data_IF_804525210435
#
_entry.id   IF_804525210435
#
_cell.length_a   1.000
_cell.length_b   1.000
_cell.length_c   1.000
_cell.angle_alpha   90.00
_cell.angle_beta   90.00
_cell.angle_gamma   90.00
#
_symmetry.space_group_name_H-M   'P 1'
#
loop_
_entity.id
_entity.type
_entity.pdbx_description
1 polymer ?
#
# COMPACT_ATOMS: atom_id res chain seq x y z
N UNK A 1 4.68 -13.47 7.10
CA UNK A 1 3.65 -13.82 6.22
C UNK A 1 3.75 -11.99 5.77
N UNK A 2 3.52 -11.68 4.63
CA UNK A 2 3.50 -9.72 4.80
C UNK A 2 1.60 -9.42 4.68
N UNK A 3 1.22 -8.42 5.44
CA UNK A 3 0.03 -7.54 5.84
C UNK A 3 0.11 -6.22 5.31
N UNK A 4 -0.59 -6.04 4.97
CA UNK A 4 -1.07 -5.00 3.80
C UNK A 4 -2.69 -3.89 4.78
N UNK A 5 -2.03 -2.96 5.67
CA UNK A 5 -3.61 -2.63 5.99
C UNK A 5 -3.39 -1.36 5.79
N UNK A 6 -4.76 -0.99 5.45
CA UNK A 6 -5.18 0.10 4.40
C UNK A 6 -6.28 1.10 5.14
N UNK A 7 -5.75 1.99 5.31
CA UNK A 7 -7.01 3.40 6.64
C UNK A 7 -7.09 4.35 4.81
N UNK A 8 -8.45 4.90 5.56
CA UNK A 8 -8.73 6.10 5.36
C UNK A 8 -8.23 7.42 6.15
N UNK A 9 -7.89 8.26 5.76
CA UNK A 9 -7.28 9.43 6.84
C UNK A 9 -5.33 9.40 6.79
N UNK A 10 -5.19 10.41 7.25
CA UNK A 10 -3.42 10.87 7.55
C UNK A 10 -2.91 10.37 9.14
N UNK A 11 -1.91 9.92 9.20
CA UNK A 11 -1.03 9.35 10.50
C UNK A 11 -1.03 10.86 11.11
N UNK A 12 -1.32 12.06 10.61
CA UNK A 12 -1.05 13.12 11.55
C UNK A 12 -2.26 13.57 12.32
N UNK A 13 -3.21 12.74 12.17
CA UNK A 13 -4.22 12.60 12.93
C UNK A 13 -4.66 11.06 13.38
N UNK A 14 -3.53 10.77 14.05
CA UNK A 14 -4.49 8.83 14.11
C UNK A 14 -5.79 8.30 14.56
N UNK A 15 -6.47 9.38 15.81
CA UNK A 15 -7.87 9.10 15.87
C UNK A 15 -8.67 9.50 14.15
N UNK A 16 -8.35 10.11 13.53
CA UNK A 16 -9.01 9.94 12.53
C UNK A 16 -9.10 8.76 11.25
N UNK A 17 -8.42 8.08 11.19
CA UNK A 17 -7.99 6.86 10.32
C UNK A 17 -8.96 5.57 10.70
N UNK A 18 -10.10 5.82 9.66
CA UNK A 18 -10.80 4.63 9.27
C UNK A 18 -10.46 3.30 8.95
N UNK A 19 -10.25 2.31 9.13
CA UNK A 19 -10.03 0.97 8.76
C UNK A 19 -10.53 0.64 7.27
N UNK A 20 -10.41 0.59 6.46
CA UNK A 20 -10.73 0.44 4.94
C UNK A 20 -10.45 -0.96 4.68
N UNK A 21 -9.64 -1.77 4.94
CA UNK A 21 -9.37 -3.11 4.59
C UNK A 21 -7.91 -3.40 4.79
N UNK A 22 -7.55 -4.91 5.27
CA UNK A 22 -6.50 -6.05 5.59
C UNK A 22 -6.14 -6.95 4.54
N UNK A 23 -5.24 -6.57 3.81
CA UNK A 23 -4.77 -7.84 2.73
C UNK A 23 -3.36 -8.57 3.24
N UNK A 24 -4.11 -9.90 3.19
CA UNK A 24 -2.84 -10.50 3.73
C UNK A 24 -2.13 -11.80 2.54
N UNK A 25 -0.92 -11.99 2.76
CA UNK A 25 -0.33 -12.80 1.31
C UNK A 25 1.21 -12.80 1.57
N UNK A 26 1.90 -13.52 0.43
CA UNK A 26 2.98 -13.91 0.19
C UNK A 26 3.45 -14.01 -0.84
N UNK A 27 4.56 -13.21 -1.30
CA UNK A 27 5.00 -13.42 -2.61
C UNK A 27 6.44 -13.64 -2.63
N UNK A 28 7.00 -15.02 -2.92
CA UNK A 28 8.47 -15.39 -3.20
C UNK A 28 8.95 -15.46 -4.72
N UNK A 29 10.14 -14.68 -4.53
CA UNK A 29 11.35 -14.11 -6.16
C UNK A 29 11.91 -16.14 -6.46
N UNK A 30 11.08 -16.18 -7.59
CA UNK A 30 11.75 -17.47 -8.44
C UNK A 30 12.86 -16.75 -9.33
N UNK A 31 14.14 -17.43 -8.63
CA UNK A 31 15.47 -17.46 -9.56
C UNK A 31 16.13 -16.20 -9.42
N UNK A 32 16.02 -15.51 -8.91
CA UNK A 32 16.74 -14.03 -7.94
C UNK A 32 16.65 -13.85 -6.56
N UNK A 33 17.13 -12.66 -5.93
CA UNK A 33 16.93 -12.12 -4.97
C UNK A 33 15.68 -12.08 -4.18
N UNK A 34 15.21 -12.51 -2.97
CA UNK A 34 14.13 -12.06 -2.17
C UNK A 34 13.66 -10.48 -2.98
N UNK A 35 12.05 -10.38 -2.72
CA UNK A 35 11.43 -9.29 -3.21
C UNK A 35 11.82 -8.29 -2.19
N UNK A 36 12.02 -7.13 -2.26
CA UNK A 36 11.98 -6.29 -0.80
C UNK A 36 10.32 -6.11 -0.82
N UNK A 37 10.56 -5.14 0.82
CA UNK A 37 8.46 -5.37 0.88
C UNK A 37 7.64 -4.65 0.20
N UNK A 38 8.36 -3.27 -0.50
CA UNK A 38 7.54 -2.70 -1.76
C UNK A 38 6.93 -3.82 -2.64
N UNK A 39 8.40 -4.85 -3.24
CA UNK A 39 7.98 -5.37 -4.43
C UNK A 39 6.94 -6.66 -3.77
N UNK A 40 7.02 -7.01 -2.97
CA UNK A 40 6.51 -8.43 -2.35
C UNK A 40 5.21 -7.82 -2.46
N UNK A 41 4.75 -6.69 -1.25
CA UNK A 41 3.93 -5.77 -1.21
C UNK A 41 2.79 -6.07 -3.01
N UNK A 42 3.49 -5.58 -3.75
CA UNK A 42 3.02 -5.11 -5.29
C UNK A 42 2.65 -6.18 -5.44
N UNK A 43 3.22 -7.59 -5.91
CA UNK A 43 2.69 -8.43 -6.57
C UNK A 43 1.59 -9.15 -5.26
N UNK A 44 1.82 -8.84 -4.30
CA UNK A 44 0.35 -9.50 -3.44
C UNK A 44 -0.67 -8.60 -3.54
N UNK A 45 -0.43 -7.39 -3.87
CA UNK A 45 -1.70 -6.64 -4.21
C UNK A 45 -2.51 -6.75 -6.31
N UNK A 46 -1.12 -7.31 -6.89
CA UNK A 46 -1.71 -7.45 -8.21
C UNK A 46 -2.44 -9.05 -7.82
N UNK A 47 -2.27 -9.91 -7.16
CA UNK A 47 -3.17 -11.24 -6.77
C UNK A 47 -4.45 -10.79 -6.17
N UNK A 48 -4.49 -9.64 -5.59
CA UNK A 48 -5.84 -9.48 -5.00
C UNK A 48 -7.03 -8.21 -5.42
N UNK A 49 -6.24 -7.59 -6.35
CA UNK A 49 -7.04 -6.80 -7.31
C UNK A 49 -8.40 -7.74 -8.23
N UNK A 50 -7.64 -8.92 -8.56
CA UNK A 50 -9.06 -9.32 -9.77
C UNK A 50 -9.82 -10.06 -9.18
N UNK A 51 -9.78 -10.55 -7.52
CA UNK A 51 -10.37 -11.46 -6.67
C UNK A 51 -11.45 -10.19 -5.40
N UNK A 52 -11.00 -9.53 -5.11
CA UNK A 52 -11.65 -8.89 -4.09
C UNK A 52 -12.33 -7.33 -4.39
N UNK A 53 -13.65 -6.90 -4.09
CA UNK A 53 -14.21 -5.73 -4.02
C UNK A 53 -13.70 -5.12 -2.88
N UNK A 54 -12.93 -4.32 -2.84
CA UNK A 54 -12.44 -3.43 -1.79
C UNK A 54 -12.93 -1.73 -1.78
N UNK A 55 -13.22 -1.38 -0.89
CA UNK A 55 -13.65 0.15 -0.15
C UNK A 55 -13.25 1.10 -1.16
N UNK A 56 -14.00 2.40 -1.56
CA UNK A 56 -13.28 3.26 -2.03
C UNK A 56 -12.61 4.59 -1.10
N UNK A 57 -11.73 5.22 -1.08
CA UNK A 57 -11.40 6.44 -0.30
C UNK A 57 -12.72 7.26 -0.46
N UNK A 58 -12.49 7.50 1.18
CA UNK A 58 -13.88 8.89 1.22
C UNK A 58 -13.37 10.41 1.24
N UNK A 59 -12.20 10.41 1.66
CA UNK A 59 -11.25 11.18 1.46
C UNK A 59 -9.97 11.65 0.54
N UNK A 60 -9.23 12.56 0.49
CA UNK A 60 -7.85 12.29 -0.49
C UNK A 60 -6.75 12.04 0.31
N UNK A 61 -7.01 11.58 1.93
CA UNK A 61 -5.59 11.32 2.42
C UNK A 61 -5.76 9.98 2.88
N UNK A 62 -5.03 9.08 2.86
CA UNK A 62 -5.24 7.79 3.30
C UNK A 62 -3.78 6.99 3.92
N UNK A 63 -3.51 6.12 4.62
CA UNK A 63 -2.23 5.65 5.20
C UNK A 63 -2.49 4.51 5.11
N UNK A 64 -0.97 3.51 4.51
CA UNK A 64 -1.03 2.02 4.32
C UNK A 64 0.07 1.98 5.31
N UNK A 65 -0.10 0.24 6.12
CA UNK A 65 1.10 -0.06 6.61
C UNK A 65 1.39 -1.24 5.83
N UNK A 66 2.61 -1.84 5.76
CA UNK A 66 3.27 -3.34 5.52
C UNK A 66 3.85 -3.74 6.13
N UNK A 67 3.46 -4.56 6.59
CA UNK A 67 4.00 -5.75 8.05
C UNK A 67 4.70 -6.95 7.48
N UNK A 68 5.53 -7.31 8.21
CA UNK A 68 5.89 -8.92 8.21
C UNK A 68 4.97 -9.56 9.91
N UNK A 69 3.69 -10.45 9.24
CA UNK A 69 3.30 -11.11 10.12
C UNK A 69 3.86 -12.48 10.53
N UNK A 70 4.31 -12.84 11.62
CA UNK A 70 4.47 -13.85 12.58
C UNK A 70 3.45 -14.50 13.31
N UNK A 71 2.67 -15.14 13.56
CA UNK A 71 1.47 -15.88 13.99
C UNK A 71 0.30 -14.32 14.54
N UNK A 72 0.25 -13.81 15.52
CA UNK A 72 -0.31 -12.64 15.74
C UNK A 72 0.61 -11.50 15.96
N UNK A 73 1.80 -11.69 15.95
CA UNK A 73 2.82 -10.46 15.70
C UNK A 73 2.97 -9.81 14.02
N UNK A 74 2.90 -8.46 14.47
CA UNK A 74 3.32 -8.04 13.15
C UNK A 74 4.46 -7.25 13.58
N UNK A 75 5.36 -7.31 12.73
CA UNK A 75 6.74 -6.41 12.71
C UNK A 75 6.29 -5.12 11.79
N UNK A 76 6.28 -3.85 12.32
CA UNK A 76 6.20 -3.03 10.27
C UNK A 76 7.34 -3.15 9.66
N UNK A 77 7.29 -2.87 8.67
CA UNK A 77 7.96 -2.40 7.88
C UNK A 77 8.29 -1.22 7.43
N UNK A 78 7.34 -0.92 6.71
CA UNK A 78 6.86 0.21 5.30
C UNK A 78 5.73 0.83 6.06
N UNK A 79 5.86 2.24 5.92
CA UNK A 79 4.39 3.11 5.95
C UNK A 79 4.34 4.06 4.46
N UNK A 80 2.99 3.83 4.49
CA UNK A 80 2.54 5.14 3.13
C UNK A 80 1.68 5.92 3.59
N UNK A 81 2.11 7.42 3.64
CA UNK A 81 1.70 8.28 3.81
C UNK A 81 0.93 8.93 2.83
N UNK A 82 0.03 8.87 1.90
CA UNK A 82 -0.72 8.65 0.88
C UNK A 82 -2.13 9.87 0.83
N UNK A 83 -1.80 10.42 -0.69
CA UNK A 83 -2.93 11.90 -1.28
C UNK A 83 -2.99 11.68 -2.32
N UNK A 84 -4.59 10.96 -2.25
CA UNK A 84 -5.47 11.06 -3.99
C UNK A 84 -6.33 12.29 -4.33
N UNK A 85 -5.87 13.19 -5.38
CA UNK A 85 -6.82 14.10 -5.82
C UNK A 85 -6.61 14.27 -7.27
N UNK A 86 -7.98 14.84 -7.83
CA UNK A 86 -7.93 14.77 -9.19
C UNK A 86 -7.31 13.63 -10.34
N UNK A 87 -7.55 12.37 -9.85
CA UNK A 87 -7.14 11.69 -10.62
C UNK A 87 -5.82 11.14 -10.38
N UNK A 88 -5.00 11.86 -9.77
CA UNK A 88 -3.90 11.23 -9.35
C UNK A 88 -3.26 10.96 -8.03
N UNK A 89 -2.72 9.88 -7.17
CA UNK A 89 -2.12 9.88 -6.38
C UNK A 89 -0.53 9.91 -6.46
N UNK A 90 -0.27 9.85 -4.95
CA UNK A 90 1.26 9.86 -4.12
C UNK A 90 1.14 9.39 -2.41
N UNK A 91 2.37 9.15 -2.97
CA UNK A 91 3.01 8.77 -0.88
C UNK A 91 3.98 9.10 -0.67
N UNK A 92 4.13 9.75 0.28
CA UNK A 92 5.51 9.53 1.29
C UNK A 92 5.47 8.31 1.69
N UNK A 93 6.98 7.64 1.31
CA UNK A 93 7.26 5.95 1.89
C UNK A 93 8.56 7.05 3.29
N UNK A 94 7.96 5.76 4.31
CA UNK A 94 8.90 5.65 5.74
C UNK A 94 9.17 4.22 5.75
N UNK A 95 9.98 3.71 5.92
CA UNK A 95 10.86 2.55 6.32
C UNK A 95 12.02 2.31 7.06
N UNK A 96 12.96 1.54 6.87
CA UNK A 96 14.29 1.59 7.46
C UNK A 96 15.03 2.62 7.09
N UNK A 97 14.95 3.09 5.66
CA UNK A 97 15.90 3.85 5.21
C UNK A 97 15.32 5.66 5.57
N UNK A 98 15.84 6.07 4.95
CA UNK A 98 15.72 7.82 4.12
C UNK A 98 13.91 7.49 3.89
N UNK A 99 12.98 8.76 4.21
CA UNK A 99 11.91 9.24 3.65
C UNK A 99 12.15 9.34 2.37
N UNK A 100 11.48 8.68 1.15
CA UNK A 100 11.03 9.36 0.28
C UNK A 100 10.07 9.63 -0.73
N UNK A 101 9.69 10.41 -1.68
CA UNK A 101 8.10 10.47 -2.53
C UNK A 101 8.15 9.87 -3.40
N UNK A 102 6.59 9.48 -3.82
CA UNK A 102 6.95 8.66 -5.04
C UNK A 102 6.24 9.22 -6.46
N UNK A 103 6.70 9.22 -7.23
CA UNK A 103 6.01 9.83 -8.88
C UNK A 103 4.82 9.41 -9.03
N UNK A 104 3.36 10.63 -8.81
CA UNK A 104 2.71 10.68 -8.94
C UNK A 104 2.21 9.49 -10.12
N UNK A 105 1.07 8.60 -9.56
CA UNK A 105 0.36 7.42 -10.64
C UNK A 105 -0.88 8.22 -10.66
N UNK A 106 -1.29 7.67 -11.98
CA UNK A 106 -2.90 8.00 -12.45
C UNK A 106 -3.91 6.99 -11.82
N UNK A 107 -5.24 7.40 -11.35
CA UNK A 107 -6.23 6.53 -10.89
C UNK A 107 -7.39 7.18 -11.44
N UNK A 108 -8.38 6.15 -11.99
CA UNK A 108 -9.32 5.91 -11.93
C UNK A 108 -10.71 6.31 -11.39
N UNK A 109 -11.95 7.04 -11.50
CA UNK A 109 -12.93 7.36 -10.70
C UNK A 109 -13.44 6.09 -10.26
N UNK A 110 -13.22 4.98 -10.75
CA UNK A 110 -14.12 3.97 -10.21
C UNK A 110 -12.63 2.76 -9.56
N UNK A 111 -11.80 3.06 -9.69
CA UNK A 111 -10.26 2.74 -9.10
C UNK A 111 -10.73 2.58 -7.52
N UNK A 112 -10.56 1.15 -6.81
CA UNK A 112 -10.57 1.14 -5.06
C UNK A 112 -9.62 1.57 -4.84
N UNK A 113 -9.25 1.40 -3.26
CA UNK A 113 -7.92 1.38 -2.42
C UNK A 113 -6.99 0.60 -2.84
N UNK A 114 -7.08 -0.54 -3.23
CA UNK A 114 -6.28 -1.39 -3.04
C UNK A 114 -5.75 -1.23 -4.68
N UNK A 115 -6.23 -0.68 -5.56
CA UNK A 115 -6.09 -0.51 -6.96
C UNK A 115 -5.00 0.79 -7.05
N UNK A 116 -5.63 2.04 -6.25
CA UNK A 116 -4.79 3.00 -6.07
C UNK A 116 -3.39 2.73 -5.52
N UNK A 117 -3.19 2.04 -4.43
CA UNK A 117 -2.11 1.27 -3.83
C UNK A 117 -1.34 0.92 -4.59
N UNK A 118 -1.72 0.09 -5.18
CA UNK A 118 -0.80 -1.22 -6.08
C UNK A 118 -0.56 0.16 -7.17
N UNK A 119 -1.12 1.00 -7.99
CA UNK A 119 -0.63 1.87 -9.01
C UNK A 119 0.51 2.68 -8.64
N UNK A 120 0.52 3.18 -7.34
CA UNK A 120 1.44 4.03 -6.79
C UNK A 120 3.25 2.98 -6.46
N UNK A 121 2.73 1.99 -6.06
CA UNK A 121 3.64 0.80 -6.17
C UNK A 121 4.47 0.13 -7.32
N UNK A 122 3.62 -0.21 -8.61
CA UNK A 122 4.00 -0.35 -9.66
C UNK A 122 4.56 0.90 -10.40
N UNK A 123 4.65 2.40 -9.95
CA UNK A 123 5.63 3.20 -10.05
C UNK A 123 6.98 3.58 -9.55
N UNK A 124 7.02 2.81 -8.63
CA UNK A 124 8.31 2.91 -8.04
C UNK A 124 9.45 1.26 -7.65
N UNK A 125 8.58 0.25 -8.07
CA UNK A 125 9.53 -0.86 -8.30
C UNK A 125 10.06 -1.70 -9.91
N UNK A 126 9.47 -0.35 -10.93
CA UNK A 126 9.82 -0.95 -11.96
C UNK A 126 11.02 0.20 -12.50
N UNK A 127 12.23 0.22 -11.51
CA UNK A 127 12.99 0.92 -12.07
C UNK A 127 14.23 0.75 -11.31
#
# INVERSE_FOLDING_TARGET
MLTITIYDGEIVAPDSLVHLCDVEGSAEAYDRPPFTALEEALRVLEMCSDRYSTPHLSGTGFTVFIGNKEGLEVTPLVRLDGYAHNGYASAGIVGAGPRFDTVPAKYAPDDDVVEIVRKILAGQVTR
#
